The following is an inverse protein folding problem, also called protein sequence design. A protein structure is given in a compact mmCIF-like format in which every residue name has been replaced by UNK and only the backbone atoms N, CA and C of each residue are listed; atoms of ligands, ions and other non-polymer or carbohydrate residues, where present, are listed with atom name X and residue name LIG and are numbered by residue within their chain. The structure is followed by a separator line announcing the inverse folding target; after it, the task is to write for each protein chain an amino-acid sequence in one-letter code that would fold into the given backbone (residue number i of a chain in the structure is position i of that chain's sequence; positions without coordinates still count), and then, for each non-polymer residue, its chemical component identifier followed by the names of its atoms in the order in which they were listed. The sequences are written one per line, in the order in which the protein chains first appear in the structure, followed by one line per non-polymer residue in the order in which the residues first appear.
data_IF_804206094671
#
_entry.id   IF_804206094671
#
_cell.length_a   1.000
_cell.length_b   1.000
_cell.length_c   1.000
_cell.angle_alpha   90.00
_cell.angle_beta   90.00
_cell.angle_gamma   90.00
#
_symmetry.space_group_name_H-M   'P 1'
#
loop_
_entity.id
_entity.type
_entity.pdbx_description
1 polymer ?
#
# COMPACT_ATOMS: atom_id res chain seq x y z
N UNK A 1 -7.62 -13.63 -0.81
CA UNK A 1 -6.60 -12.94 -1.95
C UNK A 1 -6.95 -13.88 -2.82
N UNK A 2 -7.22 -12.89 -4.35
CA UNK A 2 -7.13 -13.56 -5.56
C UNK A 2 -6.61 -12.62 -6.52
N UNK A 3 -5.56 -13.41 -7.14
CA UNK A 3 -4.59 -12.58 -8.49
C UNK A 3 -4.40 -13.04 -9.74
N UNK A 4 -4.29 -11.64 -10.53
CA UNK A 4 -4.11 -11.69 -11.82
C UNK A 4 -2.79 -11.18 -12.16
N UNK A 5 -2.18 -11.93 -12.99
CA UNK A 5 -0.92 -11.12 -13.14
C UNK A 5 -0.31 -11.40 -14.90
N UNK A 6 0.86 -10.71 -15.09
CA UNK A 6 1.17 -10.54 -16.39
C UNK A 6 3.06 -9.78 -16.34
N UNK A 7 3.56 -10.49 -17.31
CA UNK A 7 4.41 -9.60 -17.64
C UNK A 7 4.48 -9.03 -18.60
N UNK A 8 3.97 -7.02 -18.12
CA UNK A 8 3.95 -6.06 -19.25
C UNK A 8 5.20 -5.12 -19.13
N UNK A 9 5.48 -4.53 -20.26
CA UNK A 9 6.63 -3.46 -20.22
C UNK A 9 6.24 -2.20 -18.93
N UNK A 10 5.17 -1.72 -19.23
CA UNK A 10 4.95 -0.82 -18.01
C UNK A 10 4.82 -1.40 -16.62
N UNK A 11 4.27 -3.08 -16.28
CA UNK A 11 4.07 -2.99 -15.04
C UNK A 11 6.17 -3.29 -14.97
N UNK A 12 6.79 -4.39 -15.66
CA UNK A 12 8.20 -4.32 -15.36
C UNK A 12 9.20 -3.18 -14.84
N UNK A 13 8.60 -2.31 -15.68
CA UNK A 13 9.36 -0.67 -15.25
C UNK A 13 9.15 0.08 -14.48
N UNK A 14 8.20 -0.35 -13.48
CA UNK A 14 7.95 -0.18 -12.15
C UNK A 14 9.20 -0.66 -10.93
N UNK A 15 9.61 -1.48 -11.33
CA UNK A 15 10.64 -2.43 -10.55
C UNK A 15 11.82 -1.32 -10.52
N UNK A 16 11.94 -0.36 -11.31
CA UNK A 16 13.14 0.50 -11.12
C UNK A 16 12.97 1.16 -10.00
N UNK A 17 11.79 1.44 -9.16
CA UNK A 17 11.86 1.94 -8.24
C UNK A 17 11.56 1.39 -7.02
N UNK A 18 11.87 1.70 -5.78
CA UNK A 18 11.08 1.78 -4.71
C UNK A 18 10.15 2.03 -4.40
N UNK A 19 9.21 1.72 -3.56
CA UNK A 19 8.05 1.91 -3.76
C UNK A 19 7.70 2.89 -2.14
N UNK A 20 8.94 3.03 -1.60
CA UNK A 20 9.29 3.83 -0.21
C UNK A 20 9.70 5.28 -0.94
N UNK A 21 9.95 5.18 -1.56
CA UNK A 21 10.96 6.75 -2.48
C UNK A 21 10.66 6.58 -4.25
N UNK A 22 9.30 6.20 -4.69
CA UNK A 22 9.13 6.26 -5.92
C UNK A 22 9.33 6.73 -6.95
N UNK A 23 8.73 7.92 -6.37
CA UNK A 23 8.27 9.57 -6.63
C UNK A 23 10.09 10.12 -6.59
N UNK A 24 10.64 10.17 -5.98
CA UNK A 24 12.59 10.73 -5.68
C UNK A 24 13.13 9.98 -6.95
N UNK A 25 13.27 8.98 -7.34
CA UNK A 25 13.67 8.02 -7.98
C UNK A 25 13.33 8.24 -8.87
N UNK A 26 11.99 8.42 -9.54
CA UNK A 26 11.59 8.79 -10.90
C UNK A 26 12.09 9.84 -11.19
N UNK A 27 12.20 11.28 -10.58
CA UNK A 27 12.21 12.37 -10.83
C UNK A 27 13.88 12.29 -11.35
N UNK A 28 15.09 11.57 -9.82
CA UNK A 28 16.25 11.51 -10.26
C UNK A 28 16.66 11.08 -11.41
N UNK A 29 15.84 9.96 -12.02
CA UNK A 29 16.47 8.97 -13.30
C UNK A 29 15.91 9.35 -14.85
N UNK A 30 15.12 10.50 -14.55
CA UNK A 30 14.39 11.32 -15.60
C UNK A 30 15.09 13.00 -15.71
N UNK A 31 15.90 13.13 -14.81
CA UNK A 31 17.01 14.00 -15.31
C UNK A 31 18.38 13.24 -15.40
N UNK A 32 18.91 12.63 -14.90
CA UNK A 32 20.26 11.78 -15.17
C UNK A 32 20.34 10.80 -15.94
N UNK A 33 19.25 10.05 -16.39
CA UNK A 33 18.98 8.42 -17.17
C UNK A 33 19.99 7.34 -16.52
N UNK A 34 20.55 6.91 -17.71
CA UNK A 34 21.38 5.50 -16.91
C UNK A 34 22.52 6.08 -15.99
N UNK A 35 22.80 7.26 -16.01
CA UNK A 35 24.18 7.93 -15.40
C UNK A 35 23.90 7.46 -13.65
N UNK A 36 22.54 7.70 -13.23
CA UNK A 36 22.89 7.40 -11.47
C UNK A 36 22.82 5.98 -11.61
N UNK A 37 23.39 5.07 -12.51
CA UNK A 37 23.44 4.00 -11.85
C UNK A 37 25.20 3.99 -11.86
N UNK A 38 26.21 4.95 -12.20
CA UNK A 38 27.23 5.18 -12.31
C UNK A 38 27.74 6.00 -11.71
N UNK A 39 27.00 6.97 -11.75
CA UNK A 39 28.05 8.47 -11.18
C UNK A 39 26.93 9.46 -10.15
N UNK A 40 26.23 8.64 -9.70
CA UNK A 40 25.13 9.26 -8.52
C UNK A 40 25.65 10.22 -7.74
N UNK A 41 26.82 10.21 -6.87
CA UNK A 41 27.66 10.65 -6.14
C UNK A 41 27.88 12.64 -6.76
N UNK A 42 27.84 12.33 -8.17
CA UNK A 42 28.15 13.30 -9.08
C UNK A 42 26.88 14.57 -8.77
N UNK A 43 25.57 13.72 -8.99
CA UNK A 43 24.23 14.49 -8.90
C UNK A 43 23.77 14.83 -7.66
N UNK A 44 24.17 14.49 -6.44
CA UNK A 44 23.74 14.74 -5.33
C UNK A 44 23.31 15.72 -4.65
N UNK A 45 24.30 16.91 -5.47
CA UNK A 45 24.03 18.69 -4.69
C UNK A 45 23.09 18.49 -5.32
N UNK A 46 22.46 18.12 -6.67
CA UNK A 46 20.97 18.47 -7.46
C UNK A 46 20.21 18.01 -7.15
N UNK A 47 20.29 16.55 -6.53
CA UNK A 47 19.04 16.03 -5.77
C UNK A 47 18.76 16.65 -4.35
N UNK A 48 19.73 17.14 -3.35
CA UNK A 48 19.77 17.98 -1.93
C UNK A 48 19.16 19.13 -2.73
N UNK A 49 19.09 19.50 -3.30
CA UNK A 49 18.52 20.76 -3.91
C UNK A 49 16.97 20.91 -4.52
N UNK A 50 16.78 19.58 -5.11
CA UNK A 50 15.58 19.28 -5.14
C UNK A 50 14.41 18.91 -4.08
N UNK A 51 15.19 18.05 -3.27
CA UNK A 51 14.08 17.82 -1.78
C UNK A 51 14.39 18.86 -0.98
N UNK A 52 14.68 19.84 -1.09
CA UNK A 52 14.43 21.14 -0.47
C UNK A 52 13.82 22.08 -0.94
N UNK A 53 13.76 22.01 -2.18
CA UNK A 53 12.92 23.15 -2.87
C UNK A 53 11.62 22.51 -2.86
N UNK A 54 11.09 21.36 -2.61
CA UNK A 54 9.97 20.86 -2.58
C UNK A 54 9.37 20.29 -1.14
N UNK A 55 10.13 20.62 -0.51
CA UNK A 55 9.95 20.02 1.02
C UNK A 55 9.75 19.05 1.36
N UNK A 56 10.48 18.15 0.38
CA UNK A 56 10.23 16.91 0.28
C UNK A 56 11.40 15.86 1.78
N UNK A 57 10.81 15.31 2.34
CA UNK A 57 10.48 14.99 3.77
C UNK A 57 11.24 13.63 3.96
N UNK A 58 12.41 12.79 3.39
CA UNK A 58 12.63 11.47 3.44
C UNK A 58 12.99 10.99 5.18
N UNK A 59 12.70 9.72 4.96
CA UNK A 59 13.27 9.32 6.21
C UNK A 59 14.57 8.60 6.05
N UNK A 60 15.30 8.29 7.53
CA UNK A 60 17.00 8.21 7.15
C UNK A 60 16.82 6.88 6.37
N UNK A 61 16.19 5.88 6.38
CA UNK A 61 16.53 4.39 5.86
C UNK A 61 15.85 4.75 4.23
N UNK A 62 15.15 5.72 4.00
CA UNK A 62 14.60 6.27 2.24
C UNK A 62 16.09 6.98 1.74
N UNK A 63 16.38 7.80 2.79
CA UNK A 63 17.31 8.84 2.10
C UNK A 63 18.56 8.20 2.08
N UNK A 64 19.12 7.04 2.36
CA UNK A 64 20.21 6.14 2.33
C UNK A 64 20.11 5.35 1.24
N UNK A 65 18.56 4.72 0.88
CA UNK A 65 18.77 4.40 -0.35
C UNK A 65 18.65 4.99 -1.75
N UNK A 66 18.08 6.13 -1.72
CA UNK A 66 18.14 6.93 -2.50
C UNK A 66 19.77 7.79 -2.88
N UNK A 67 20.49 7.51 -2.22
CA UNK A 67 21.62 8.09 -2.24
C UNK A 67 22.94 6.79 -2.47
N UNK A 68 22.06 5.68 -2.44
CA UNK A 68 23.19 4.53 -2.41
C UNK A 68 23.07 4.12 -3.86
N UNK A 69 24.35 4.60 -4.46
CA UNK A 69 24.41 3.61 -6.06
C UNK A 69 24.29 1.89 -6.12
N UNK A 70 24.65 1.33 -4.80
CA UNK A 70 24.61 0.00 -4.46
C UNK A 70 22.90 -0.53 -5.05
N UNK A 71 22.17 0.43 -4.43
CA UNK A 71 21.03 0.22 -4.29
C UNK A 71 20.28 0.37 -5.50
N UNK A 72 20.69 1.74 -6.10
CA UNK A 72 20.20 1.63 -7.85
C UNK A 72 20.58 0.75 -8.63
N UNK A 73 21.57 -0.26 -8.59
CA UNK A 73 22.29 -1.32 -9.14
C UNK A 73 21.45 -2.84 -8.76
N UNK A 74 21.44 -2.67 -8.05
CA UNK A 74 20.32 -3.44 -6.97
C UNK A 74 18.59 -3.57 -7.83
N UNK A 75 18.11 -2.34 -8.01
CA UNK A 75 17.00 -2.17 -8.41
C UNK A 75 17.09 -2.51 -10.07
N UNK A 76 17.91 -2.09 -10.51
CA UNK A 76 18.49 -2.35 -12.05
C UNK A 76 18.66 -3.76 -12.67
N UNK A 77 19.29 -4.63 -11.39
CA UNK A 77 19.20 -5.78 -11.91
C UNK A 77 17.99 -6.59 -11.80
N UNK A 78 17.22 -6.42 -10.35
CA UNK A 78 15.60 -6.93 -10.53
C UNK A 78 14.91 -6.51 -11.86
N UNK A 79 15.09 -5.48 -12.80
CA UNK A 79 14.63 -5.11 -13.36
C UNK A 79 14.84 -6.19 -14.85
N UNK A 80 16.26 -5.77 -14.40
CA UNK A 80 16.77 -6.68 -16.07
C UNK A 80 16.15 -8.57 -15.62
N UNK A 81 16.89 -8.73 -14.51
CA UNK A 81 16.16 -10.10 -14.22
C UNK A 81 14.64 -10.70 -14.48
N UNK A 82 13.83 -9.63 -14.33
CA UNK A 82 12.35 -9.88 -14.87
C UNK A 82 12.27 -9.54 -16.46
N UNK A 83 12.74 -8.49 -17.33
CA UNK A 83 12.98 -8.51 -18.28
C UNK A 83 13.36 -10.00 -18.80
N UNK A 84 14.31 -10.52 -18.63
CA UNK A 84 14.99 -12.49 -18.99
C UNK A 84 13.61 -13.03 -18.83
N UNK A 85 12.69 -12.97 -17.56
CA UNK A 85 11.58 -13.86 -17.23
C UNK A 85 10.55 -13.04 -18.17
N UNK A 86 10.36 -12.28 -18.60
CA UNK A 86 9.17 -12.17 -19.65
C UNK A 86 9.48 -12.29 -20.95
N UNK A 87 11.08 -12.16 -21.21
CA UNK A 87 11.25 -12.98 -22.73
C UNK A 87 11.01 -14.70 -22.62
N UNK A 88 11.02 -14.95 -21.86
CA UNK A 88 10.95 -16.85 -21.90
C UNK A 88 9.60 -17.11 -21.41
N UNK A 89 8.60 -16.43 -20.47
CA UNK A 89 7.49 -16.55 -20.21
C UNK A 89 6.86 -15.76 -21.20
N UNK A 90 6.96 -14.81 -22.14
CA UNK A 90 6.07 -13.99 -22.83
C UNK A 90 5.29 -13.22 -22.01
N UNK A 91 3.93 -12.12 -22.78
CA UNK A 91 3.12 -11.27 -22.21
C UNK A 91 1.59 -11.91 -21.82
N UNK A 92 1.30 -13.09 -21.71
CA UNK A 92 0.03 -14.04 -21.26
C UNK A 92 -0.29 -13.48 -20.04
N UNK A 93 -1.13 -12.84 -19.82
CA UNK A 93 -1.91 -13.05 -18.26
C UNK A 93 -2.65 -14.52 -18.20
N UNK A 94 -2.34 -14.41 -16.44
CA UNK A 94 -2.25 -15.50 -15.90
C UNK A 94 -3.81 -15.33 -14.83
N UNK A 95 -4.42 -15.41 -14.68
CA UNK A 95 -5.82 -15.87 -13.69
C UNK A 95 -5.56 -16.63 -12.88
N UNK A 96 -4.57 -17.41 -12.74
CA UNK A 96 -4.08 -18.67 -11.91
C UNK A 96 -2.34 -18.34 -11.32
N UNK A 97 -2.65 -17.46 -10.01
CA UNK A 97 -1.08 -16.77 -9.76
C UNK A 97 -0.56 -18.09 -9.02
N UNK A 98 -1.02 -19.29 -9.14
CA UNK A 98 0.05 -19.89 -8.65
C UNK A 98 0.47 -21.01 -9.39
N UNK A 99 0.02 -20.96 -10.52
CA UNK A 99 0.33 -21.71 -11.79
C UNK A 99 1.19 -20.59 -12.26
N UNK A 100 1.15 -19.35 -12.21
CA UNK A 100 2.03 -18.16 -12.64
C UNK A 100 3.60 -18.21 -11.92
N UNK A 101 3.49 -18.45 -10.23
CA UNK A 101 4.85 -18.64 -9.65
C UNK A 101 5.07 -19.82 -9.85
N UNK A 102 4.64 -21.15 -10.21
CA UNK A 102 5.23 -22.31 -10.50
C UNK A 102 6.20 -22.36 -12.02
N UNK A 103 5.42 -21.73 -12.57
CA UNK A 103 6.43 -21.72 -14.14
C UNK A 103 7.69 -20.08 -13.66
N UNK A 104 7.15 -19.33 -12.86
CA UNK A 104 8.42 -17.96 -12.73
C UNK A 104 9.32 -18.95 -12.03
N UNK A 105 9.50 -20.13 -10.98
CA UNK A 105 10.19 -20.62 -10.33
C UNK A 105 10.96 -22.18 -11.06
N UNK A 106 10.54 -22.61 -12.23
CA UNK A 106 10.77 -23.47 -13.54
C UNK A 106 11.52 -22.35 -13.79
N UNK A 107 11.51 -21.65 -14.72
CA UNK A 107 11.96 -20.27 -15.88
C UNK A 107 13.46 -19.91 -14.68
N UNK A 108 13.46 -19.58 -13.46
CA UNK A 108 14.70 -19.32 -12.84
C UNK A 108 15.09 -20.17 -12.78
N UNK A 109 15.18 -21.17 -12.73
CA UNK A 109 16.23 -22.29 -12.54
C UNK A 109 16.67 -22.96 -14.13
N UNK A 110 15.88 -22.58 -14.93
CA UNK A 110 16.11 -23.04 -16.41
C UNK A 110 17.41 -22.16 -16.96
N UNK A 111 16.77 -20.53 -16.56
CA UNK A 111 18.05 -19.71 -17.00
C UNK A 111 18.87 -19.24 -15.84
N UNK A 112 18.93 -19.88 -14.63
CA UNK A 112 20.60 -19.91 -13.54
C UNK A 112 19.89 -18.53 -12.84
N UNK A 113 19.01 -18.39 -12.97
CA UNK A 113 18.94 -16.61 -12.49
C UNK A 113 19.02 -16.39 -11.17
N UNK A 114 20.07 -15.61 -10.57
CA UNK A 114 20.05 -15.78 -9.01
C UNK A 114 19.60 -14.88 -8.38
N UNK A 115 18.03 -15.11 -8.28
CA UNK A 115 17.32 -14.32 -7.60
C UNK A 115 16.59 -14.43 -6.37
N UNK A 116 17.28 -13.70 -5.34
CA UNK A 116 16.64 -13.55 -3.85
C UNK A 116 15.34 -13.82 -3.72
N UNK A 117 14.74 -14.15 -2.60
CA UNK A 117 13.48 -14.45 -2.33
C UNK A 117 12.61 -13.01 -2.25
N UNK A 118 13.51 -11.82 -1.49
CA UNK A 118 12.91 -10.08 -1.75
C UNK A 118 12.96 -9.63 -3.05
N UNK A 119 13.73 -9.67 -3.92
CA UNK A 119 13.45 -9.78 -5.33
C UNK A 119 12.55 -10.51 -5.57
N UNK A 120 12.45 -11.79 -5.88
CA UNK A 120 11.17 -12.22 -6.09
C UNK A 120 9.75 -12.08 -5.99
N UNK A 121 10.10 -11.59 -4.80
CA UNK A 121 8.30 -10.88 -3.99
C UNK A 121 8.34 -9.94 -4.57
N UNK A 122 9.37 -8.87 -4.88
CA UNK A 122 9.12 -7.59 -5.76
C UNK A 122 8.72 -7.88 -7.34
N UNK A 123 8.95 -8.60 -7.98
CA UNK A 123 8.80 -9.21 -9.62
C UNK A 123 7.33 -9.32 -9.17
N UNK A 124 7.38 -10.40 -8.86
CA UNK A 124 5.88 -11.02 -8.53
C UNK A 124 4.64 -9.80 -7.91
N UNK A 125 4.97 -8.95 -6.74
CA UNK A 125 4.19 -8.24 -7.08
C UNK A 125 4.17 -7.11 -7.84
N UNK A 126 4.64 -6.14 -8.44
CA UNK A 126 4.88 -5.53 -9.25
C UNK A 126 3.71 -6.18 -11.10
N UNK A 127 3.93 -7.43 -11.10
CA UNK A 127 3.30 -7.83 -12.18
C UNK A 127 1.79 -8.65 -11.88
N UNK A 128 1.20 -8.07 -10.62
CA UNK A 128 0.02 -8.72 -9.94
C UNK A 128 -0.75 -7.91 -9.23
N UNK A 129 -1.83 -7.74 -9.86
CA UNK A 129 -3.38 -6.92 -9.53
C UNK A 129 -4.42 -7.89 -8.81
N UNK A 130 -5.18 -7.47 -7.67
CA UNK A 130 -6.53 -8.12 -7.93
C UNK A 130 -7.64 -8.18 -8.70
N UNK A 131 -8.07 -9.44 -8.80
CA UNK A 131 -9.07 -9.58 -9.35
C UNK A 131 -9.68 -10.72 -8.79
N UNK A 132 -11.00 -10.35 -8.61
CA UNK A 132 -12.40 -11.53 -7.96
C UNK A 132 -12.52 -12.54 -8.96
N UNK A 133 -12.45 -12.49 -10.44
CA UNK A 133 -12.73 -13.69 -11.62
C UNK A 133 -11.46 -14.88 -11.06
N UNK A 134 -10.20 -13.98 -10.57
CA UNK A 134 -8.96 -14.98 -10.78
C UNK A 134 -9.30 -16.49 -9.40
N UNK A 135 -8.33 -17.15 -9.40
CA UNK A 135 -8.11 -17.94 -8.70
C UNK A 135 -7.31 -17.85 -7.12
N UNK A 136 -7.63 -18.74 -6.20
CA UNK A 136 -7.42 -18.10 -4.60
C UNK A 136 -5.86 -18.46 -4.90
N UNK A 137 -5.06 -17.65 -4.01
CA UNK A 137 -4.18 -17.83 -4.25
C UNK A 137 -3.48 -18.29 -2.71
N UNK A 138 -2.41 -19.23 -3.17
CA UNK A 138 -1.98 -20.64 -1.58
C UNK A 138 -1.30 -20.04 -0.96
N UNK A 139 -1.08 -20.20 0.23
CA UNK A 139 0.08 -19.03 1.28
C UNK A 139 0.85 -20.76 1.65
N UNK A 140 0.21 -21.47 1.59
CA UNK A 140 0.66 -23.17 2.21
C UNK A 140 -0.18 -24.03 1.86
N UNK A 141 0.70 -25.14 1.93
CA UNK A 141 -0.34 -26.51 2.27
C UNK A 141 0.01 -27.12 2.69
N UNK A 142 -0.55 -27.76 4.06
CA UNK A 142 -0.68 -28.76 4.98
C UNK A 142 0.02 -29.93 4.60
N UNK A 143 0.83 -30.80 5.59
CA UNK A 143 1.25 -32.22 5.17
C UNK A 143 0.05 -33.27 5.41
N UNK A 144 -1.00 -32.80 5.73
CA UNK A 144 -2.24 -33.24 5.91
C UNK A 144 -2.98 -33.35 4.17
N UNK A 145 -2.45 -32.21 3.18
CA UNK A 145 -3.35 -32.23 2.54
C UNK A 145 -3.87 -30.53 2.39
N UNK A 146 -4.51 -30.03 3.49
CA UNK A 146 -5.21 -28.83 3.44
C UNK A 146 -4.56 -27.53 3.03
N UNK A 147 -5.34 -26.78 1.91
CA UNK A 147 -4.88 -25.91 1.74
C UNK A 147 -4.91 -24.41 2.21
N UNK A 148 -4.63 -24.03 3.11
CA UNK A 148 -4.57 -22.64 3.40
C UNK A 148 -4.19 -21.64 2.10
N UNK A 149 -4.99 -20.57 2.10
CA UNK A 149 -5.20 -19.28 0.98
C UNK A 149 -4.80 -18.34 1.95
N UNK A 150 -4.20 -17.35 1.12
CA UNK A 150 -3.59 -16.06 1.46
C UNK A 150 -4.92 -15.17 2.08
N UNK A 151 -5.06 -14.84 2.95
CA UNK A 151 -6.18 -13.51 3.24
C UNK A 151 -5.96 -12.32 2.39
N UNK A 152 -7.32 -11.60 1.80
CA UNK A 152 -6.98 -10.42 1.71
C UNK A 152 -6.93 -9.81 2.49
N UNK A 153 -6.08 -8.49 2.93
CA UNK A 153 -6.15 -7.92 4.17
C UNK A 153 -7.72 -6.87 4.44
N UNK A 154 -7.92 -6.53 2.83
CA UNK A 154 -8.67 -5.18 2.60
C UNK A 154 -10.26 -5.77 2.80
N UNK A 155 -10.38 -6.80 2.74
CA UNK A 155 -11.65 -7.49 3.05
C UNK A 155 -11.48 -7.86 4.46
N UNK A 156 -10.82 -7.61 5.30
CA UNK A 156 -10.99 -8.38 7.07
C UNK A 156 -12.17 -7.39 7.92
N UNK A 157 -13.02 -7.91 8.28
CA UNK A 157 -14.25 -7.35 9.14
C UNK A 157 -14.50 -7.78 10.64
N UNK A 158 -15.17 -7.61 11.32
CA UNK A 158 -14.96 -7.75 12.57
C UNK A 158 -16.34 -7.56 12.79
N UNK A 159 -17.15 -8.86 13.42
CA UNK A 159 -18.59 -9.04 13.49
C UNK A 159 -19.11 -9.04 14.69
N UNK A 160 -19.75 -8.02 15.78
CA UNK A 160 -20.17 -8.41 17.14
C UNK A 160 -21.09 -9.22 17.20
N UNK A 161 -20.75 -10.56 18.26
CA UNK A 161 -21.73 -11.41 18.21
C UNK A 161 -22.16 -11.15 19.84
N UNK A 162 -23.88 -11.54 20.05
CA UNK A 162 -24.16 -11.48 21.38
C UNK A 162 -23.59 -12.66 22.52
N UNK A 163 -23.12 -11.75 23.61
CA UNK A 163 -22.83 -13.25 24.62
C UNK A 163 -22.75 -14.50 24.71
N UNK A 164 -24.44 -14.28 24.73
CA UNK A 164 -25.60 -15.86 24.74
C UNK A 164 -25.53 -16.60 23.39
N UNK A 165 -25.12 -16.11 22.18
CA UNK A 165 -24.90 -16.95 21.01
C UNK A 165 -23.85 -17.62 20.96
N UNK A 166 -24.10 -18.63 20.11
CA UNK A 166 -22.82 -19.42 19.50
C UNK A 166 -22.42 -18.54 18.72
N UNK A 167 -20.68 -18.43 18.26
CA UNK A 167 -20.11 -17.79 17.31
C UNK A 167 -20.27 -18.52 15.98
N UNK A 168 -20.42 -19.90 16.17
CA UNK A 168 -20.71 -20.66 14.93
C UNK A 168 -22.05 -20.31 14.03
N UNK A 169 -23.14 -20.36 15.36
CA UNK A 169 -24.87 -20.45 14.71
C UNK A 169 -24.32 -19.02 14.65
N UNK A 170 -24.15 -17.80 15.08
CA UNK A 170 -23.98 -16.36 14.30
C UNK A 170 -23.53 -16.71 12.60
N UNK A 171 -22.56 -17.15 12.20
CA UNK A 171 -21.61 -17.02 11.57
C UNK A 171 -21.68 -17.22 10.32
N UNK A 172 -22.59 -18.81 9.89
CA UNK A 172 -23.40 -19.39 9.28
C UNK A 172 -24.39 -18.72 8.85
N UNK A 173 -25.47 -18.11 9.87
CA UNK A 173 -26.50 -17.07 9.41
C UNK A 173 -26.63 -15.52 9.07
N UNK A 174 -25.68 -15.15 9.53
CA UNK A 174 -25.57 -13.69 9.30
C UNK A 174 -23.94 -13.22 8.33
N UNK A 175 -23.05 -14.27 8.31
CA UNK A 175 -22.08 -14.11 7.38
C UNK A 175 -21.80 -14.81 6.22
N UNK A 176 -21.64 -16.31 6.51
CA UNK A 176 -21.57 -17.29 5.26
C UNK A 176 -22.92 -17.35 4.17
N UNK A 177 -24.04 -16.39 4.57
CA UNK A 177 -25.02 -16.30 3.50
C UNK A 177 -24.47 -15.00 2.40
N UNK A 178 -24.02 -14.43 2.99
CA UNK A 178 -23.28 -13.23 2.19
C UNK A 178 -21.80 -13.59 1.80
N UNK A 179 -21.54 -14.13 2.37
CA UNK A 179 -19.82 -14.18 1.78
C UNK A 179 -19.29 -15.68 2.14
N UNK A 180 -19.81 -16.06 1.26
CA UNK A 180 -19.43 -18.10 1.41
C UNK A 180 -18.44 -18.16 1.12
N UNK A 181 -16.87 -17.60 1.13
CA UNK A 181 -16.21 -17.84 1.08
C UNK A 181 -15.19 -17.05 2.46
N UNK A 182 -16.07 -16.39 3.43
CA UNK A 182 -15.36 -16.14 4.84
C UNK A 182 -14.76 -17.07 5.58
N UNK A 183 -13.66 -17.29 6.27
CA UNK A 183 -13.27 -17.43 7.66
C UNK A 183 -12.98 -17.04 8.88
N UNK A 184 -13.04 -17.61 10.19
CA UNK A 184 -12.99 -17.04 11.45
C UNK A 184 -11.41 -17.27 11.43
N UNK A 185 -10.72 -16.27 11.58
CA UNK A 185 -9.60 -15.80 12.61
C UNK A 185 -9.77 -16.07 14.09
N UNK A 186 -9.82 -17.15 14.98
CA UNK A 186 -10.10 -17.20 16.21
C UNK A 186 -8.75 -16.76 17.43
N UNK A 187 -7.80 -17.07 16.90
CA UNK A 187 -6.91 -16.25 17.13
C UNK A 187 -7.14 -14.60 17.90
N UNK A 188 -8.14 -13.84 16.93
CA UNK A 188 -8.33 -12.49 17.30
C UNK A 188 -9.83 -12.47 17.76
N UNK A 189 -10.61 -13.73 18.06
CA UNK A 189 -11.36 -13.47 18.87
C UNK A 189 -11.54 -13.09 20.41
N UNK A 190 -11.63 -11.99 20.45
CA UNK A 190 -11.76 -11.12 21.84
C UNK A 190 -13.18 -11.14 22.54
N UNK A 191 -13.61 -11.63 23.85
CA UNK A 191 -14.68 -11.46 24.51
C UNK A 191 -14.66 -10.56 25.88
N UNK A 192 -16.03 -9.39 25.66
CA UNK A 192 -15.55 -8.39 26.48
C UNK A 192 -17.24 -7.56 26.55
N UNK A 193 -16.96 -6.47 26.77
CA UNK A 193 -18.69 -5.79 26.88
C UNK A 193 -17.99 -4.43 26.60
N UNK A 194 -19.61 -3.78 25.51
CA UNK A 194 -18.88 -2.62 24.93
C UNK A 194 -19.47 -1.77 25.88
N UNK A 195 -18.92 -0.57 26.30
CA UNK A 195 -20.28 0.46 26.78
C UNK A 195 -20.43 1.24 25.65
N UNK A 196 -21.07 2.14 25.04
CA UNK A 196 -21.03 2.64 23.55
C UNK A 196 -21.49 4.15 24.67
N UNK A 197 -20.02 4.80 24.37
CA UNK A 197 -19.50 6.23 24.94
C UNK A 197 -20.96 7.61 24.79
N UNK A 198 -21.08 7.25 23.16
CA UNK A 198 -21.83 8.17 22.84
C UNK A 198 -23.87 8.18 23.27
N UNK A 199 -23.72 6.52 23.42
CA UNK A 199 -25.17 6.54 23.95
C UNK A 199 -25.42 6.87 25.27
N UNK A 200 -24.19 6.46 25.84
CA UNK A 200 -24.29 6.85 27.79
C UNK A 200 -24.25 8.38 28.16
N UNK A 201 -22.67 8.67 27.41
CA UNK A 201 -22.10 10.00 27.99
C UNK A 201 -22.48 10.87 27.20
N UNK A 202 -23.30 10.79 25.81
CA UNK A 202 -22.64 12.37 24.90
C UNK A 202 -24.21 13.00 25.54
N UNK A 203 -23.98 14.25 26.07
CA UNK A 203 -24.63 15.42 26.13
C UNK A 203 -25.03 16.08 25.07
N UNK A 204 -25.84 16.38 24.65
CA UNK A 204 -26.58 16.93 23.58
C UNK A 204 -26.18 18.66 23.84
N UNK A 205 -25.21 19.18 23.22
CA UNK A 205 -24.55 20.59 23.60
C UNK A 205 -25.69 21.21 22.02
N UNK A 206 -27.03 21.57 22.11
CA UNK A 206 -27.38 22.77 21.57
C UNK A 206 -26.32 23.85 20.51
N UNK A 207 -26.67 23.73 19.25
CA UNK A 207 -25.86 25.27 19.17
C UNK A 207 -26.40 26.19 19.21
N UNK A 208 -25.16 27.42 19.04
CA UNK A 208 -25.70 28.70 19.71
C UNK A 208 -26.92 29.14 19.11
N UNK A 209 -27.36 29.96 19.27
CA UNK A 209 -28.69 30.29 18.50
C UNK A 209 -28.17 31.92 17.42
N UNK A 210 -28.87 32.40 16.96
CA UNK A 210 -28.51 33.17 15.62
C UNK A 210 -28.51 34.15 16.06
N UNK A 211 -29.26 34.61 17.33
CA UNK A 211 -28.90 35.63 17.37
C UNK A 211 -27.49 36.64 18.41
N UNK A 212 -27.11 35.09 19.13
CA UNK A 212 -26.21 35.55 19.61
C UNK A 212 -24.66 35.57 18.48
N UNK A 213 -24.76 34.82 17.48
CA UNK A 213 -24.11 34.58 16.26
C UNK A 213 -24.17 35.69 15.98
N UNK A 214 -25.24 36.58 15.52
CA UNK A 214 -25.22 37.44 15.18
C UNK A 214 -24.73 39.09 15.55
N UNK A 215 -25.10 38.85 16.97
CA UNK A 215 -24.31 39.78 17.54
C UNK A 215 -22.38 39.80 18.04
N UNK A 216 -22.51 38.89 18.40
CA UNK A 216 -20.87 38.41 17.99
C UNK A 216 -20.11 39.02 16.49
N UNK A 217 -20.89 38.92 15.86
CA UNK A 217 -20.24 38.70 14.08
C UNK A 217 -20.30 40.36 14.60
N UNK A 218 -21.33 41.28 14.99
CA UNK A 218 -21.39 42.62 14.88
C UNK A 218 -20.61 43.49 15.70
N UNK A 219 -20.07 42.57 16.78
CA UNK A 219 -19.00 43.22 17.89
C UNK A 219 -17.24 43.25 17.31
N UNK A 220 -17.37 41.68 16.84
CA UNK A 220 -15.90 41.41 15.40
C UNK A 220 -16.07 43.08 14.89
N UNK A 221 -16.82 43.05 13.63
CA UNK A 221 -16.81 44.21 13.10
C UNK A 221 -16.57 45.30 13.30
N UNK A 222 -16.83 45.83 14.93
CA UNK A 222 -16.73 47.04 15.22
C UNK A 222 -15.53 46.84 15.82
N UNK A 223 -14.59 45.76 16.29
CA UNK A 223 -13.43 46.06 17.10
C UNK A 223 -12.24 45.58 16.03
N UNK A 224 -12.82 45.25 14.88
CA UNK A 224 -12.31 45.08 13.49
C UNK A 224 -11.65 47.03 12.59
N UNK A 225 -12.78 47.13 13.11
CA UNK A 225 -13.40 48.96 12.36
C UNK A 225 -12.58 49.63 12.80
N UNK A 226 -11.56 49.98 11.91
CA UNK A 226 -10.08 50.97 12.49
C UNK A 226 -8.85 50.13 12.60
N UNK A 227 -8.59 49.13 12.77
CA UNK A 227 -7.64 48.15 12.70
C UNK A 227 -6.69 47.98 11.08
N UNK A 228 -7.70 47.89 9.71
CA UNK A 228 -7.73 48.57 8.41
C UNK A 228 -7.45 49.72 8.28
N UNK A 229 -7.44 51.03 9.15
CA UNK A 229 -6.77 52.30 9.27
C UNK A 229 -5.72 52.58 9.54
N UNK A 230 -5.15 51.96 10.68
CA UNK A 230 -4.21 51.55 11.54
C UNK A 230 -2.84 51.22 10.52
N UNK A 231 -3.25 50.10 9.97
CA UNK A 231 -2.43 49.26 8.99
C UNK A 231 -1.77 50.27 8.07
N UNK A 232 -2.60 51.42 7.42
CA UNK A 232 -2.96 52.32 6.32
C UNK A 232 -2.37 53.43 6.20
N UNK A 233 -1.71 53.80 7.26
CA UNK A 233 -1.65 54.99 7.90
C UNK A 233 0.01 55.02 8.31
N UNK A 234 0.22 53.44 8.66
CA UNK A 234 2.33 53.82 8.72
C UNK A 234 2.96 53.75 7.29
#
# INVERSE_FOLDING_TARGET
MRLSAQFTNELIETLRFDNGISEEMQWVYERFGDDVYYKLKEFKPQIENYLAKNEIKLTNPNKKKLFSQEFWKSQLNILNDAKKLQEKIGTKQFDDFNELKKLVAKTIKDLKIKLDAKALKLILNAISWKNEGAERVIKKIETDGIIIYEPDTDLRDTENVPLDEDIQTYFEREVLQHIPDAWIDHSKTVKGYEISFTRYFYNYVPPRSIEEITAEILQLEKETDGILQDIILE
#
